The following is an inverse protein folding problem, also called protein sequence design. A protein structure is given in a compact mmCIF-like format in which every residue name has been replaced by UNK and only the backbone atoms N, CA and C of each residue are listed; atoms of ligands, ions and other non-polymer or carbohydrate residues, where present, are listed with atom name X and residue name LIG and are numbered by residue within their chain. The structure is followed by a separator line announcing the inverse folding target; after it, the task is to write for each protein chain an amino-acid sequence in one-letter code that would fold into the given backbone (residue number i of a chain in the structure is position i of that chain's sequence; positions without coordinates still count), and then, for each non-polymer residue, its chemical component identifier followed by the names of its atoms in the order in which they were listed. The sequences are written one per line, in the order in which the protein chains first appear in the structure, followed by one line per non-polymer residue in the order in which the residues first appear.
data_IF_080502661069
#
_entry.id   IF_080502661069
#
_cell.length_a   1.000
_cell.length_b   1.000
_cell.length_c   1.000
_cell.angle_alpha   90.00
_cell.angle_beta   90.00
_cell.angle_gamma   90.00
#
_symmetry.space_group_name_H-M   'P 1'
#
loop_
_entity.id
_entity.type
_entity.pdbx_description
1 polymer ?
#
# COMPACT_ATOMS: atom_id res chain seq x y z
N UNK A 1 3.46 2.68 5.20
CA UNK A 1 5.17 1.86 6.08
C UNK A 1 5.37 0.35 4.98
N UNK A 2 4.54 -0.16 5.88
CA UNK A 2 5.02 -2.05 5.41
C UNK A 2 4.90 -2.01 3.92
N UNK A 3 3.99 -1.45 3.17
CA UNK A 3 4.54 -1.49 1.43
C UNK A 3 5.83 -1.31 1.09
N UNK A 4 6.20 0.10 1.52
CA UNK A 4 7.77 0.43 1.11
C UNK A 4 8.97 -0.59 1.79
N UNK A 5 8.38 -1.10 2.97
CA UNK A 5 9.78 -2.29 3.36
C UNK A 5 9.16 -3.46 2.37
N UNK A 6 7.85 -3.31 2.40
CA UNK A 6 7.95 -4.90 1.16
C UNK A 6 8.46 -4.74 -0.06
N UNK A 7 8.92 -3.51 -0.43
CA UNK A 7 9.22 -3.04 -2.04
C UNK A 7 11.04 -3.09 -1.90
N UNK A 8 11.26 -2.71 -0.91
CA UNK A 8 12.56 -2.85 -0.35
C UNK A 8 13.18 -3.98 -0.32
N UNK A 9 13.01 -4.85 0.87
CA UNK A 9 13.11 -6.05 1.17
C UNK A 9 13.16 -7.10 0.24
N UNK A 10 11.91 -6.74 -0.55
CA UNK A 10 11.85 -7.92 -1.74
C UNK A 10 12.32 -7.69 -3.09
N UNK A 11 13.50 -6.26 -3.22
CA UNK A 11 13.61 -5.96 -4.21
C UNK A 11 12.07 -5.53 -5.31
N UNK A 12 11.36 -5.10 -5.08
CA UNK A 12 10.10 -4.81 -5.48
C UNK A 12 9.69 -6.18 -6.21
N UNK A 13 9.72 -7.49 -5.58
CA UNK A 13 9.14 -8.76 -6.01
C UNK A 13 10.45 -9.62 -6.84
N UNK A 14 11.30 -8.93 -7.32
CA UNK A 14 12.31 -9.44 -8.03
C UNK A 14 13.19 -10.58 -6.56
N UNK A 15 13.56 -10.35 -5.95
CA UNK A 15 14.36 -11.02 -4.99
C UNK A 15 13.94 -12.94 -5.01
N UNK A 16 15.11 -13.50 -4.79
CA UNK A 16 15.20 -15.17 -5.21
C UNK A 16 13.97 -15.50 -3.69
N UNK A 17 14.02 -15.23 -2.19
CA UNK A 17 13.29 -15.57 -1.46
C UNK A 17 12.05 -15.32 -1.79
N UNK A 18 11.93 -14.17 -2.20
CA UNK A 18 10.24 -13.57 -2.57
C UNK A 18 9.40 -14.31 -3.51
N UNK A 19 10.64 -14.90 -4.45
CA UNK A 19 10.04 -16.33 -5.29
C UNK A 19 9.53 -17.32 -5.12
N UNK A 20 10.69 -17.14 -4.65
CA UNK A 20 10.82 -18.91 -3.91
C UNK A 20 10.48 -19.29 -2.59
N UNK A 21 9.70 -18.52 -1.86
CA UNK A 21 8.99 -18.91 -0.74
C UNK A 21 8.35 -17.86 -0.21
N UNK A 22 7.46 -17.02 -1.49
CA UNK A 22 6.52 -15.78 -1.21
C UNK A 22 7.07 -14.74 0.33
N UNK A 23 8.60 -14.92 0.85
CA UNK A 23 8.54 -14.14 1.73
C UNK A 23 9.08 -13.10 1.22
N UNK A 24 8.25 -11.75 1.48
CA UNK A 24 9.04 -10.68 1.07
C UNK A 24 9.89 -9.53 1.94
N UNK A 25 9.81 -10.12 3.39
CA UNK A 25 10.93 -9.46 4.03
C UNK A 25 12.25 -10.45 4.26
N UNK A 26 12.75 -11.13 4.38
CA UNK A 26 13.60 -12.12 4.67
C UNK A 26 13.31 -12.01 6.05
N UNK A 27 12.54 -13.39 6.69
CA UNK A 27 11.69 -13.29 8.19
C UNK A 27 12.84 -14.79 7.88
N UNK A 28 13.66 -14.35 8.99
CA UNK A 28 14.09 -16.06 9.45
C UNK A 28 13.60 -16.86 10.53
N UNK A 29 13.83 -17.97 10.00
CA UNK A 29 13.24 -19.12 11.04
C UNK A 29 13.93 -19.18 12.38
N UNK A 30 13.18 -18.22 13.68
CA UNK A 30 13.44 -18.04 14.62
C UNK A 30 12.92 -19.36 15.50
N UNK A 31 13.50 -19.08 16.99
CA UNK A 31 12.87 -20.00 17.66
C UNK A 31 11.49 -20.18 17.91
N UNK A 32 10.82 -21.68 17.40
CA UNK A 32 9.22 -22.21 17.47
C UNK A 32 8.59 -21.75 16.44
N UNK A 33 9.52 -21.43 15.51
CA UNK A 33 8.74 -21.68 13.67
C UNK A 33 8.12 -23.33 13.49
N UNK A 34 7.36 -23.64 13.23
CA UNK A 34 6.54 -25.15 12.41
C UNK A 34 6.15 -25.17 11.02
N UNK A 35 6.09 -23.63 10.50
CA UNK A 35 5.83 -23.74 9.20
C UNK A 35 6.66 -24.29 8.39
N UNK A 36 6.40 -24.22 6.74
CA UNK A 36 7.67 -24.35 5.67
C UNK A 36 8.77 -23.67 5.75
N UNK A 37 9.93 -24.17 5.44
CA UNK A 37 10.96 -23.14 5.37
C UNK A 37 11.85 -23.81 4.22
N UNK A 38 12.74 -22.60 4.12
CA UNK A 38 13.75 -22.80 2.86
C UNK A 38 15.42 -22.02 3.31
N UNK A 39 16.28 -23.08 2.95
CA UNK A 39 17.52 -22.15 2.76
C UNK A 39 18.14 -21.29 2.02
N UNK A 40 18.76 -20.39 2.51
CA UNK A 40 19.49 -19.29 1.48
C UNK A 40 20.34 -18.13 2.04
N UNK A 41 21.70 -18.58 1.28
CA UNK A 41 22.30 -17.78 1.48
C UNK A 41 22.45 -16.08 1.67
N UNK A 42 22.46 -15.47 2.57
CA UNK A 42 21.86 -13.77 2.73
C UNK A 42 23.19 -13.12 3.67
N UNK A 43 23.18 -13.15 5.24
CA UNK A 43 24.29 -12.89 5.75
C UNK A 43 25.87 -14.11 6.14
N UNK A 44 24.95 -15.05 6.34
CA UNK A 44 26.00 -16.26 6.42
C UNK A 44 25.12 -17.52 5.17
N UNK A 45 26.16 -18.78 5.18
CA UNK A 45 25.75 -19.65 4.12
C UNK A 45 24.81 -20.56 5.14
N UNK A 46 23.53 -21.14 4.53
CA UNK A 46 22.41 -21.69 4.54
C UNK A 46 21.48 -21.29 5.90
N UNK A 47 20.99 -19.88 5.99
CA UNK A 47 20.67 -19.57 6.38
C UNK A 47 18.91 -19.80 6.34
N UNK A 48 18.37 -20.25 7.53
CA UNK A 48 17.04 -20.85 7.49
C UNK A 48 16.18 -19.47 7.62
N UNK A 49 14.95 -19.73 6.16
CA UNK A 49 14.06 -18.60 6.02
C UNK A 49 12.65 -19.09 6.19
N UNK A 50 11.56 -18.64 6.90
CA UNK A 50 10.26 -18.54 6.65
C UNK A 50 10.13 -18.99 4.98
N UNK A 51 8.91 -19.62 4.91
CA UNK A 51 8.12 -20.20 3.38
C UNK A 51 6.66 -19.72 3.88
N UNK A 52 5.90 -19.35 2.79
CA UNK A 52 4.35 -19.15 2.86
C UNK A 52 4.09 -19.70 1.72
N UNK A 53 2.78 -19.81 1.62
CA UNK A 53 1.83 -20.12 0.42
C UNK A 53 1.52 -19.26 -0.40
N UNK A 54 1.30 -18.37 0.66
CA UNK A 54 0.99 -16.93 -0.38
C UNK A 54 1.60 -15.38 0.21
N UNK A 55 1.71 -14.75 -0.34
CA UNK A 55 2.91 -13.35 -0.50
C UNK A 55 1.81 -12.85 0.88
N UNK A 56 0.29 -12.56 0.51
CA UNK A 56 -0.07 -12.27 2.43
C UNK A 56 0.12 -12.81 3.24
N UNK A 57 0.61 -14.11 3.46
CA UNK A 57 0.98 -14.67 5.21
C UNK A 57 2.37 -13.52 5.45
N UNK A 58 3.33 -13.34 4.78
CA UNK A 58 4.36 -13.02 4.90
C UNK A 58 3.78 -11.18 5.36
N UNK A 59 3.28 -10.90 5.00
CA UNK A 59 3.04 -9.70 5.00
C UNK A 59 2.27 -9.59 6.60
N UNK A 60 1.19 -10.63 6.93
CA UNK A 60 0.57 -10.94 7.99
C UNK A 60 1.58 -11.08 9.21
N UNK A 61 2.22 -11.89 8.68
CA UNK A 61 3.71 -12.30 9.95
C UNK A 61 4.74 -11.36 10.14
N UNK A 62 5.04 -10.17 8.72
CA UNK A 62 5.43 -9.07 9.28
C UNK A 62 5.21 -8.29 10.48
N UNK A 63 3.78 -8.28 10.50
CA UNK A 63 2.55 -7.49 10.87
C UNK A 63 3.00 -7.96 12.33
N UNK A 64 2.73 -9.22 12.74
CA UNK A 64 3.08 -9.57 14.04
C UNK A 64 4.24 -9.17 14.48
N UNK A 65 5.25 -9.60 13.76
CA UNK A 65 6.55 -9.49 13.97
C UNK A 65 6.81 -7.92 14.69
N UNK A 66 6.35 -6.98 13.63
CA UNK A 66 6.28 -5.44 14.62
C UNK A 66 5.59 -5.35 15.74
N UNK A 67 4.48 -5.82 15.80
CA UNK A 67 3.23 -5.27 17.06
C UNK A 67 3.15 -6.27 18.06
N UNK A 68 3.98 -7.59 18.05
CA UNK A 68 4.73 -8.49 19.46
C UNK A 68 5.89 -8.19 19.94
N UNK A 69 6.94 -7.33 19.43
CA UNK A 69 8.25 -7.15 19.69
C UNK A 69 7.90 -5.67 20.37
N UNK A 70 8.60 -5.83 22.11
CA UNK A 70 8.64 -4.66 23.06
C UNK A 70 9.85 -3.89 22.04
N UNK A 71 10.50 -3.96 21.71
CA UNK A 71 10.80 -2.76 20.94
C UNK A 71 10.39 -1.72 19.97
N UNK A 72 9.67 -2.12 19.40
CA UNK A 72 8.74 -1.50 18.45
C UNK A 72 7.51 -0.56 18.80
N UNK A 73 7.16 -0.95 20.07
CA UNK A 73 6.17 -0.61 20.68
C UNK A 73 5.94 0.96 20.81
N UNK A 74 6.53 1.66 20.93
CA UNK A 74 6.59 2.79 20.62
C UNK A 74 6.66 3.48 19.56
N UNK A 75 6.58 3.05 18.47
CA UNK A 75 6.22 3.06 17.25
C UNK A 75 4.54 3.54 17.34
N UNK A 76 3.64 2.53 17.74
CA UNK A 76 2.44 2.45 17.51
C UNK A 76 1.44 3.24 18.04
N UNK A 77 2.55 4.32 18.57
CA UNK A 77 1.89 5.70 19.49
C UNK A 77 2.11 6.69 18.66
N UNK A 78 2.90 6.66 17.55
CA UNK A 78 2.78 7.77 16.67
C UNK A 78 2.03 7.82 15.86
N UNK A 79 1.33 8.72 14.89
CA UNK A 79 0.44 9.15 14.30
C UNK A 79 0.60 8.16 13.02
N UNK A 80 -0.18 7.45 12.64
CA UNK A 80 -0.20 6.18 11.52
C UNK A 80 0.05 6.77 10.26
N UNK A 81 -0.40 8.40 9.80
CA UNK A 81 0.18 8.43 8.89
C UNK A 81 1.49 9.44 8.42
N UNK A 82 2.60 9.61 9.82
CA UNK A 82 3.58 10.04 10.08
C UNK A 82 4.80 8.72 9.54
N UNK A 83 4.81 8.59 8.28
CA UNK A 83 5.39 7.93 7.65
C UNK A 83 7.10 8.20 8.14
N UNK A 84 7.32 9.40 8.52
CA UNK A 84 8.77 9.66 8.55
C UNK A 84 9.04 9.39 9.72
N UNK A 85 8.65 9.54 10.78
CA UNK A 85 8.45 9.61 11.94
C UNK A 85 9.00 7.94 12.51
N UNK A 86 7.80 7.43 11.94
CA UNK A 86 8.01 5.69 11.97
C UNK A 86 9.30 5.26 11.08
N UNK A 87 9.61 5.66 10.12
CA UNK A 87 10.76 4.71 9.03
C UNK A 87 11.91 5.48 10.34
N UNK A 88 11.96 6.71 10.74
CA UNK A 88 12.92 7.23 11.87
C UNK A 88 13.23 5.78 12.90
N UNK A 89 12.11 5.91 13.55
CA UNK A 89 12.01 5.17 14.75
C UNK A 89 12.54 3.31 14.71
N UNK A 90 11.83 2.79 13.15
CA UNK A 90 12.38 1.51 13.03
C UNK A 90 13.75 1.29 12.78
N UNK A 91 14.33 2.22 12.44
CA UNK A 91 16.14 1.95 12.65
C UNK A 91 16.33 2.36 14.17
N UNK A 92 15.57 3.59 14.81
CA UNK A 92 16.37 3.65 16.05
C UNK A 92 15.92 2.45 17.16
N UNK A 93 14.74 2.01 16.53
CA UNK A 93 13.96 0.88 17.51
C UNK A 93 15.36 -0.37 16.96
N UNK A 94 16.00 -0.68 15.96
CA UNK A 94 17.04 -1.25 15.43
C UNK A 94 16.29 -2.50 14.49
N UNK A 95 15.48 -2.26 13.45
CA UNK A 95 14.95 -2.76 12.36
C UNK A 95 16.05 -3.43 11.47
N UNK A 96 16.84 -2.09 11.14
CA UNK A 96 17.62 -2.44 9.74
C UNK A 96 19.10 -1.88 10.96
N UNK A 97 20.63 -2.10 10.02
CA UNK A 97 21.80 -1.61 10.21
C UNK A 97 22.26 -0.48 9.87
N UNK A 98 21.26 -0.11 8.16
CA UNK A 98 22.03 0.93 7.59
C UNK A 98 21.65 2.12 8.01
N UNK A 99 22.43 3.34 8.32
CA UNK A 99 21.72 4.60 8.08
C UNK A 99 20.81 5.09 7.58
N UNK A 100 20.73 4.26 6.30
CA UNK A 100 20.04 5.28 5.14
C UNK A 100 19.17 4.48 5.05
N UNK A 101 18.44 3.62 5.76
CA UNK A 101 16.92 2.88 5.85
C UNK A 101 16.40 3.68 5.90
N UNK A 102 16.03 4.85 7.06
CA UNK A 102 14.69 5.66 6.40
C UNK A 102 14.77 6.37 5.65
N UNK A 103 15.70 6.90 5.22
CA UNK A 103 15.53 7.91 3.43
C UNK A 103 14.96 6.92 2.59
N UNK A 104 15.53 5.75 2.49
CA UNK A 104 15.33 4.45 1.42
C UNK A 104 13.96 4.38 1.68
N UNK A 105 12.79 4.31 2.87
CA UNK A 105 11.97 4.07 2.75
C UNK A 105 11.06 5.29 2.50
N UNK A 106 11.80 6.43 3.19
CA UNK A 106 10.71 7.67 2.58
C UNK A 106 10.68 8.13 1.25
N UNK A 107 11.74 7.70 0.55
CA UNK A 107 12.02 7.80 -0.99
C UNK A 107 11.13 6.85 -2.03
N UNK A 108 11.11 5.74 -1.58
CA UNK A 108 9.72 5.02 -2.16
C UNK A 108 8.52 5.18 -1.31
N UNK A 109 8.17 5.92 -0.47
CA UNK A 109 6.54 6.48 0.26
C UNK A 109 6.90 7.51 -0.99
N UNK A 110 7.30 8.21 -1.06
CA UNK A 110 6.84 9.67 -2.00
C UNK A 110 7.16 9.30 -2.74
N UNK A 111 8.15 8.57 -3.56
CA UNK A 111 8.09 7.79 -5.15
C UNK A 111 7.06 7.49 -5.95
N UNK A 112 6.12 6.34 -5.04
CA UNK A 112 5.26 5.74 -5.59
C UNK A 112 3.90 5.99 -5.08
N UNK A 113 3.78 7.48 -4.19
CA UNK A 113 2.81 8.27 -3.35
C UNK A 113 2.06 6.65 -2.16
N UNK A 114 2.29 5.98 -1.64
CA UNK A 114 2.38 4.88 -1.06
C UNK A 114 1.49 6.17 0.23
N UNK A 115 1.43 6.96 0.80
CA UNK A 115 0.60 7.42 1.71
C UNK A 115 -0.78 7.86 1.00
N UNK A 116 -0.61 8.30 0.04
CA UNK A 116 -2.02 8.24 -0.74
C UNK A 116 -3.12 6.96 -0.80
N UNK A 117 -2.07 5.87 -0.36
CA UNK A 117 -2.87 4.45 0.08
C UNK A 117 -3.74 4.64 1.24
N UNK A 118 -2.58 4.68 2.45
CA UNK A 118 -2.79 4.81 4.08
C UNK A 118 -4.16 5.90 4.26
N UNK A 119 -4.27 7.11 3.18
CA UNK A 119 -5.57 8.09 4.02
C UNK A 119 -6.62 7.04 3.35
N UNK A 120 -6.50 6.08 2.64
CA UNK A 120 -7.82 5.75 1.70
C UNK A 120 -7.75 4.08 2.59
N UNK A 121 -7.07 3.91 3.42
CA UNK A 121 -7.52 3.49 4.32
C UNK A 121 -7.95 3.33 5.43
N UNK A 122 -7.31 4.86 5.52
CA UNK A 122 -7.46 5.14 7.55
C UNK A 122 -8.93 6.46 7.12
N UNK A 123 -9.51 6.33 6.07
CA UNK A 123 -10.83 7.27 6.26
C UNK A 123 -10.69 8.66 6.44
N UNK A 124 -9.45 9.19 6.48
CA UNK A 124 -9.38 10.17 6.06
C UNK A 124 -9.70 11.36 4.76
N UNK A 125 -10.36 12.21 4.98
CA UNK A 125 -11.09 13.37 3.34
C UNK A 125 -8.93 13.66 3.22
N UNK A 126 -8.67 13.22 2.10
CA UNK A 126 -7.20 13.70 1.98
C UNK A 126 -7.56 15.19 1.40
N UNK A 127 -7.34 16.15 1.95
CA UNK A 127 -7.80 17.84 1.32
C UNK A 127 -6.43 17.95 0.96
N UNK A 128 -5.89 17.59 -0.37
CA UNK A 128 -5.01 17.88 -1.33
C UNK A 128 -4.87 19.91 -1.26
N UNK A 129 -4.75 20.12 -0.87
CA UNK A 129 -4.92 22.25 -0.90
C UNK A 129 -3.18 22.31 0.09
N UNK A 130 -3.19 21.20 0.80
CA UNK A 130 -1.79 22.14 1.70
C UNK A 130 -0.49 21.96 0.98
N UNK A 131 -0.33 21.79 -0.51
CA UNK A 131 1.25 22.38 -0.52
C UNK A 131 0.94 22.09 -1.93
N UNK A 132 0.55 22.99 -3.15
CA UNK A 132 1.03 22.98 -4.59
C UNK A 132 0.51 24.89 -4.66
N UNK A 133 1.19 26.00 -4.38
CA UNK A 133 1.28 27.23 -4.85
C UNK A 133 2.71 27.29 -5.70
N UNK A 134 2.57 26.48 -7.07
CA UNK A 134 2.87 26.92 -8.12
C UNK A 134 2.00 27.62 -8.96
N UNK A 135 1.59 29.11 -8.99
CA UNK A 135 0.58 29.76 -10.03
C UNK A 135 0.95 29.45 -11.61
N UNK A 136 0.17 28.92 -12.17
CA UNK A 136 -0.55 29.01 -13.61
C UNK A 136 -1.86 29.63 -14.11
N UNK A 137 -2.22 30.56 -13.55
CA UNK A 137 -3.33 31.03 -14.87
C UNK A 137 -2.75 31.64 -16.11
N UNK A 138 -3.77 31.05 -17.30
CA UNK A 138 -5.12 30.48 -17.09
C UNK A 138 -4.99 30.12 -18.65
N UNK A 139 -5.95 29.47 -19.36
CA UNK A 139 -7.47 30.12 -20.37
C UNK A 139 -8.33 28.72 -20.52
N UNK A 140 -9.43 28.93 -20.44
CA UNK A 140 -10.47 28.46 -20.99
C UNK A 140 -10.68 27.30 -21.24
N UNK A 141 -11.62 26.66 -20.85
CA UNK A 141 -12.97 26.12 -21.93
C UNK A 141 -14.17 25.61 -20.72
N UNK A 142 -15.01 25.84 -20.16
CA UNK A 142 -16.50 25.13 -19.50
C UNK A 142 -16.58 23.61 -19.66
N UNK A 143 -15.35 22.69 -18.94
CA UNK A 143 -15.47 21.07 -18.57
C UNK A 143 -16.05 21.33 -17.40
N UNK A 144 -17.42 20.93 -17.24
CA UNK A 144 -18.05 20.61 -15.85
C UNK A 144 -17.72 19.11 -15.40
N UNK A 145 -16.66 19.57 -14.46
CA UNK A 145 -16.40 18.12 -14.13
C UNK A 145 -16.79 17.27 -12.95
N UNK A 146 -17.98 17.95 -13.01
CA UNK A 146 -19.16 17.19 -11.42
C UNK A 146 -19.66 16.16 -12.23
N UNK A 147 -19.47 15.53 -13.11
CA UNK A 147 -20.96 14.81 -14.26
C UNK A 147 -20.09 13.10 -14.54
N UNK A 148 -19.03 13.38 -14.05
CA UNK A 148 -18.26 11.58 -13.95
C UNK A 148 -17.54 11.51 -12.84
N UNK A 149 -17.85 10.37 -12.48
CA UNK A 149 -17.19 9.54 -11.48
C UNK A 149 -15.78 8.58 -11.62
N UNK A 150 -14.59 8.39 -11.28
CA UNK A 150 -13.74 7.94 -11.46
C UNK A 150 -13.42 6.74 -10.13
N UNK A 151 -13.46 5.59 -10.93
CA UNK A 151 -13.73 4.57 -9.83
C UNK A 151 -12.83 4.33 -8.99
N UNK A 152 -13.04 4.49 -7.91
CA UNK A 152 -11.75 4.11 -7.12
C UNK A 152 -12.07 2.76 -6.10
N UNK A 153 -11.52 2.09 -5.50
CA UNK A 153 -11.43 0.86 -4.31
C UNK A 153 -12.58 1.17 -3.51
N UNK A 154 -13.14 -0.26 -4.04
CA UNK A 154 -14.56 -0.07 -3.16
C UNK A 154 -15.35 0.46 -3.91
N UNK A 155 -15.68 0.77 -5.07
CA UNK A 155 -16.55 0.74 -6.01
C UNK A 155 -17.36 0.23 -6.77
N UNK A 156 -18.31 -0.28 -6.92
CA UNK A 156 -19.27 -1.48 -7.53
C UNK A 156 -20.36 -0.69 -8.34
N UNK A 157 -20.59 -1.29 -9.36
CA UNK A 157 -22.28 -0.71 -9.43
C UNK A 157 -23.03 -0.48 -8.85
N UNK A 158 -23.03 -1.39 -7.70
CA UNK A 158 -24.25 -0.90 -6.85
C UNK A 158 -23.95 -0.03 -5.93
N UNK A 159 -23.11 -0.09 -5.57
CA UNK A 159 -22.78 1.42 -4.77
C UNK A 159 -22.68 2.63 -5.31
N UNK A 160 -22.45 2.77 -6.73
CA UNK A 160 -22.28 3.71 -7.34
C UNK A 160 -24.09 3.91 -7.77
N UNK A 161 -24.76 3.01 -7.87
CA UNK A 161 -26.31 3.07 -8.30
C UNK A 161 -26.89 3.96 -7.14
N UNK A 162 -26.45 3.28 -6.12
CA UNK A 162 -27.23 3.82 -4.60
C UNK A 162 -26.73 5.46 -4.29
N UNK A 163 -25.05 5.47 -4.54
CA UNK A 163 -24.72 6.85 -4.29
C UNK A 163 -24.83 7.92 -5.32
N UNK A 164 -25.58 7.62 -6.49
CA UNK A 164 -25.82 8.24 -7.77
C UNK A 164 -27.50 8.16 -8.08
N UNK A 165 -28.17 7.67 -7.52
CA UNK A 165 -29.52 7.64 -7.64
C UNK A 165 -30.13 6.96 -8.75
N UNK A 166 -29.12 6.08 -9.70
CA UNK A 166 -29.10 5.73 -11.01
C UNK A 166 -29.61 4.05 -10.99
N UNK A 167 -29.85 3.39 -11.65
CA UNK A 167 -30.18 2.01 -11.91
C UNK A 167 -28.87 1.78 -12.31
N UNK A 168 -28.52 0.21 -12.16
CA UNK A 168 -27.46 -0.31 -12.41
C UNK A 168 -27.28 -0.37 -14.37
N UNK A 169 -28.85 -0.99 -14.17
CA UNK A 169 -28.56 -0.87 -16.22
C UNK A 169 -29.12 0.22 -16.22
N UNK A 170 -29.30 1.34 -16.37
CA UNK A 170 -28.47 2.66 -17.22
C UNK A 170 -27.37 3.30 -17.01
N UNK A 171 -26.64 3.18 -15.60
CA UNK A 171 -25.46 3.03 -15.25
C UNK A 171 -24.63 2.65 -16.55
N UNK A 172 -24.78 0.85 -16.74
CA UNK A 172 -23.94 0.48 -17.65
C UNK A 172 -24.53 0.42 -19.16
N UNK A 173 -25.59 1.04 -19.24
CA UNK A 173 -26.14 1.59 -20.95
C UNK A 173 -25.16 2.49 -21.20
N UNK A 174 -25.11 3.54 -20.46
CA UNK A 174 -24.44 5.01 -20.60
C UNK A 174 -22.82 5.05 -20.60
N UNK A 175 -22.57 3.90 -19.99
CA UNK A 175 -21.44 3.49 -20.03
C UNK A 175 -20.96 2.21 -21.03
N UNK A 176 -21.24 1.78 -21.73
CA UNK A 176 -21.28 0.57 -22.55
C UNK A 176 -20.18 -0.41 -21.90
N UNK A 177 -20.95 -0.70 -20.83
CA UNK A 177 -20.65 -1.85 -19.83
C UNK A 177 -21.04 -3.59 -20.38
N UNK A 178 -20.22 -3.81 -20.79
CA UNK A 178 -20.65 -5.62 -20.78
C UNK A 178 -20.51 -6.43 -19.65
N UNK A 179 -19.44 -5.98 -18.78
CA UNK A 179 -19.23 -6.49 -17.66
C UNK A 179 -19.87 -5.59 -16.21
N UNK A 180 -19.92 -6.38 -15.17
CA UNK A 180 -20.00 -5.77 -13.89
C UNK A 180 -18.77 -5.18 -13.52
N UNK A 181 -17.96 -5.40 -13.50
CA UNK A 181 -16.58 -5.94 -13.26
C UNK A 181 -15.81 -3.83 -13.63
N UNK A 182 -15.45 -3.16 -12.74
CA UNK A 182 -14.89 -1.73 -12.62
C UNK A 182 -13.77 -1.88 -12.42
N UNK A 183 -12.82 -1.50 -13.54
CA UNK A 183 -11.48 -1.22 -13.41
C UNK A 183 -11.04 0.05 -12.34
N UNK A 184 -10.43 0.38 -11.50
CA UNK A 184 -9.62 1.12 -10.77
C UNK A 184 -9.24 2.25 -11.73
N UNK A 185 -9.33 3.61 -11.53
CA UNK A 185 -9.02 5.00 -12.49
C UNK A 185 -10.33 5.15 -13.67
N UNK A 186 -11.10 3.87 -13.54
CA UNK A 186 -11.98 3.97 -15.16
C UNK A 186 -13.01 5.16 -14.81
N UNK A 187 -13.12 6.29 -15.45
CA UNK A 187 -13.72 7.18 -15.87
C UNK A 187 -15.28 6.79 -16.25
N UNK A 188 -16.44 6.61 -15.27
CA UNK A 188 -17.69 6.63 -15.93
C UNK A 188 -18.65 8.12 -15.68
N UNK A 189 -19.11 7.81 -16.75
CA UNK A 189 -20.60 9.24 -16.92
C UNK A 189 -21.50 8.82 -16.02
N UNK A 190 -22.04 9.41 -15.17
CA UNK A 190 -23.02 9.80 -14.30
C UNK A 190 -24.10 10.71 -14.70
N UNK A 191 -25.60 9.81 -14.82
CA UNK A 191 -26.55 10.07 -15.38
C UNK A 191 -26.73 11.47 -14.75
N UNK A 192 -27.37 12.62 -14.96
CA UNK A 192 -29.08 13.18 -14.50
C UNK A 192 -30.24 12.62 -14.39
#
# INVERSE_FOLDING_TARGET
ITLAQGILESGAGKGELCKKANNHFGIKCHVGWQGDMVFHDDDSEQECFRKYNHPAESYKDHSLFLTSRERYKKLFSLDTGDYKSWAQGLKDAGYATDPKYPAKLIHIIEKFKLHEIDSFVLGYDYNSSANENKSFEAVTNGYDKSKQHSVIKGDTLYSLSKKYNISIADLKKINQLESEILSLGQILKIKQ
#
